data_IF_017234681496
#
_entry.id   IF_017234681496
#
_cell.length_a   1.000
_cell.length_b   1.000
_cell.length_c   1.000
_cell.angle_alpha   90.00
_cell.angle_beta   90.00
_cell.angle_gamma   90.00
#
_symmetry.space_group_name_H-M   'P 1'
#
loop_
_entity.id
_entity.type
_entity.pdbx_description
1 polymer ?
#
# COMPACT_ATOMS: atom_id res chain seq x y z
N UNK A 1 -2.62 27.79 10.30
CA UNK A 1 -3.18 26.71 11.87
C UNK A 1 -3.87 25.88 11.95
N UNK A 2 -3.61 24.76 10.94
CA UNK A 2 -5.07 23.83 10.82
C UNK A 2 -4.68 22.53 10.00
N UNK A 3 -3.57 21.67 10.69
CA UNK A 3 -3.48 20.79 9.91
C UNK A 3 -2.64 19.92 10.87
N UNK A 4 -2.77 20.12 11.98
CA UNK A 4 -2.36 19.34 12.95
C UNK A 4 -2.61 17.83 13.51
N UNK A 5 -3.63 17.66 12.66
CA UNK A 5 -4.87 16.79 13.78
C UNK A 5 -4.58 15.43 12.87
N UNK A 6 -4.24 15.04 11.78
CA UNK A 6 -4.27 14.28 10.70
C UNK A 6 -2.89 13.07 11.20
N UNK A 7 -1.94 13.59 11.10
CA UNK A 7 -0.49 12.61 11.47
C UNK A 7 -0.68 12.14 13.16
N UNK A 8 -1.78 13.00 13.90
CA UNK A 8 -1.86 12.40 15.11
C UNK A 8 -2.80 10.86 15.25
N UNK A 9 -3.11 11.03 14.76
CA UNK A 9 -4.30 10.09 14.34
C UNK A 9 -4.03 8.07 14.10
N UNK A 10 -2.73 8.91 13.04
CA UNK A 10 -2.14 7.26 12.26
C UNK A 10 -1.51 6.61 13.90
N UNK A 11 -0.51 7.53 14.46
CA UNK A 11 0.33 7.02 15.63
C UNK A 11 -0.41 6.89 16.71
N UNK A 12 -1.72 7.42 17.46
CA UNK A 12 -2.08 6.69 18.46
C UNK A 12 -3.62 6.04 18.71
N UNK A 13 -3.69 5.54 17.27
CA UNK A 13 -4.39 4.11 17.31
C UNK A 13 -3.65 3.10 18.05
N UNK A 14 -2.04 3.03 17.62
CA UNK A 14 -1.41 1.69 18.22
C UNK A 14 -1.30 1.50 19.75
N UNK A 15 -1.96 2.54 20.40
CA UNK A 15 -1.01 2.34 21.91
C UNK A 15 -2.68 2.16 22.99
N UNK A 16 -3.46 1.88 22.57
CA UNK A 16 -4.61 1.58 23.64
C UNK A 16 -4.97 -0.29 23.41
N UNK A 17 -4.63 -1.32 24.39
CA UNK A 17 -5.01 -2.68 24.54
C UNK A 17 -4.82 -3.80 23.31
N UNK A 18 -4.07 -4.65 23.31
CA UNK A 18 -4.06 -5.70 22.56
C UNK A 18 -4.97 -6.60 22.65
N UNK A 19 -6.24 -6.39 22.34
CA UNK A 19 -7.04 -7.02 21.74
C UNK A 19 -7.04 -7.29 20.01
N UNK A 20 -7.20 -8.51 20.02
CA UNK A 20 -7.04 -8.65 18.76
C UNK A 20 -7.46 -7.54 17.36
N UNK A 21 -7.02 -6.71 16.61
CA UNK A 21 -7.63 -6.04 16.25
C UNK A 21 -8.72 -6.90 14.72
N UNK A 22 -9.79 -6.51 14.89
CA UNK A 22 -10.49 -6.99 14.43
C UNK A 22 -10.45 -6.87 12.74
N UNK A 23 -10.50 -7.68 12.17
CA UNK A 23 -10.27 -7.54 10.54
C UNK A 23 -11.34 -6.30 9.72
N UNK A 24 -12.62 -5.95 10.42
CA UNK A 24 -12.70 -5.28 10.09
C UNK A 24 -12.51 -3.92 10.44
N UNK A 25 -11.45 -3.28 11.21
CA UNK A 25 -11.01 -1.99 11.89
C UNK A 25 -9.91 -1.72 10.91
N UNK A 26 -9.22 -3.06 10.86
CA UNK A 26 -7.96 -3.14 9.53
C UNK A 26 -8.42 -2.47 8.42
N UNK A 27 -9.28 -3.05 8.04
CA UNK A 27 -9.65 -2.51 6.76
C UNK A 27 -10.43 -1.42 6.24
N UNK A 28 -11.18 -0.44 7.15
CA UNK A 28 -11.37 0.53 7.43
C UNK A 28 -10.33 1.48 7.50
N UNK A 29 -9.24 1.26 8.69
CA UNK A 29 -7.99 2.04 8.77
C UNK A 29 -7.50 1.73 7.73
N UNK A 30 -7.33 0.95 6.94
CA UNK A 30 -6.26 0.90 5.27
C UNK A 30 -6.53 2.18 4.32
N UNK A 31 -8.31 1.62 3.71
CA UNK A 31 -9.24 2.67 3.46
C UNK A 31 -8.91 3.98 3.59
N UNK A 32 -9.22 4.42 5.03
CA UNK A 32 -9.03 6.01 5.30
C UNK A 32 -7.38 6.17 5.89
N UNK A 33 -6.40 5.48 5.43
CA UNK A 33 -5.31 6.02 5.34
C UNK A 33 -4.50 5.82 4.33
N UNK A 34 -5.43 4.93 3.14
CA UNK A 34 -5.44 5.52 1.82
C UNK A 34 -6.17 6.66 1.17
N UNK A 35 -6.81 6.90 1.58
CA UNK A 35 -7.89 8.65 0.85
C UNK A 35 -7.20 9.50 1.84
N UNK A 36 -6.86 9.41 2.89
CA UNK A 36 -5.73 10.56 3.62
C UNK A 36 -4.51 11.10 3.07
N UNK A 37 -3.69 9.68 2.53
CA UNK A 37 -2.47 10.13 1.96
C UNK A 37 -2.86 10.82 0.76
N UNK A 38 -3.27 9.88 -0.20
CA UNK A 38 -3.95 10.86 -1.44
C UNK A 38 -4.40 12.42 -1.45
N UNK A 39 -5.32 12.68 -0.09
CA UNK A 39 -5.81 14.03 -0.29
C UNK A 39 -4.80 15.01 0.34
N UNK A 40 -4.01 14.61 1.44
CA UNK A 40 -2.65 15.08 1.72
C UNK A 40 -1.49 15.72 0.61
N UNK A 41 -1.36 14.74 -0.61
CA UNK A 41 -0.51 15.04 -1.42
C UNK A 41 -1.28 15.89 -2.48
N UNK A 42 -2.62 15.79 -2.44
CA UNK A 42 -3.50 16.66 -3.56
C UNK A 42 -3.66 17.95 -2.84
N UNK A 43 -3.76 18.32 -1.89
CA UNK A 43 -3.63 19.47 -0.89
C UNK A 43 -2.35 20.50 -0.90
N UNK A 44 -1.63 19.51 -0.82
CA UNK A 44 -0.11 20.35 -0.54
C UNK A 44 0.77 20.10 -2.51
N UNK A 45 0.14 20.16 -3.38
CA UNK A 45 0.44 19.94 -4.65
C UNK A 45 1.33 21.03 -5.08
N UNK A 46 1.04 22.00 -4.66
CA UNK A 46 2.59 23.08 -4.72
C UNK A 46 3.76 23.27 -3.92
N UNK A 47 3.58 21.57 -3.08
CA UNK A 47 5.08 21.60 -2.18
C UNK A 47 5.57 20.38 -3.13
N UNK A 48 5.26 19.96 -3.95
CA UNK A 48 5.73 18.44 -4.90
C UNK A 48 6.72 19.34 -5.53
N UNK A 49 8.15 18.64 -5.44
CA UNK A 49 9.43 18.79 -5.89
C UNK A 49 8.98 18.69 -7.68
N UNK A 50 9.85 18.82 -9.01
CA UNK A 50 9.41 17.73 -9.94
C UNK A 50 9.69 16.54 -9.95
N UNK A 51 8.94 15.36 -10.44
CA UNK A 51 9.23 14.21 -10.28
C UNK A 51 10.35 13.77 -11.00
N UNK A 52 11.33 12.80 -9.67
CA UNK A 52 12.56 12.52 -10.79
C UNK A 52 12.09 10.64 -11.01
N UNK A 53 13.29 10.60 -12.63
CA UNK A 53 12.71 8.98 -12.52
C UNK A 53 13.96 8.55 -12.35
N UNK A 54 12.87 7.14 -11.05
CA UNK A 54 13.26 5.96 -10.67
C UNK A 54 13.00 5.37 -10.55
N UNK A 55 13.57 3.99 -10.94
CA UNK A 55 13.35 2.96 -11.28
C UNK A 55 13.42 2.19 -9.61
N UNK A 56 11.80 1.04 -8.83
CA UNK A 56 12.01 0.34 -8.16
C UNK A 56 11.83 -0.87 -8.27
N UNK A 57 12.16 -1.38 -8.34
CA UNK A 57 11.48 -2.86 -8.59
C UNK A 57 11.59 -3.68 -7.21
N UNK A 58 10.00 -4.69 -7.52
CA UNK A 58 9.73 -5.33 -5.89
C UNK A 58 8.83 -6.71 -6.05
N UNK A 59 9.31 -7.41 -5.20
CA UNK A 59 8.47 -8.21 -4.86
C UNK A 59 7.99 -8.38 -3.79
N UNK A 60 6.50 -9.52 -4.01
CA UNK A 60 6.44 -9.63 -2.32
C UNK A 60 5.29 -10.89 -2.23
N UNK A 61 5.44 -11.28 -1.06
CA UNK A 61 4.84 -12.53 -1.29
C UNK A 61 3.65 -12.72 0.09
N UNK A 62 2.16 -12.79 -0.08
CA UNK A 62 1.43 -12.47 0.55
C UNK A 62 0.40 -13.65 0.83
N UNK A 63 -0.52 -13.39 2.36
CA UNK A 63 -1.38 -14.64 2.30
C UNK A 63 -2.81 -13.72 2.80
N UNK A 64 -3.89 -14.69 2.34
CA UNK A 64 -5.35 -14.80 3.13
C UNK A 64 -5.76 -15.77 3.12
N UNK A 65 -6.22 -16.15 4.34
CA UNK A 65 -6.72 -17.32 4.88
C UNK A 65 -6.07 -18.52 4.19
N UNK A 66 -6.51 -19.20 2.97
CA UNK A 66 -6.02 -19.64 2.34
C UNK A 66 -5.95 -19.68 0.75
N UNK A 67 -6.17 -18.33 0.46
CA UNK A 67 -5.18 -17.43 -0.71
C UNK A 67 -3.80 -17.28 -0.32
N UNK A 68 -2.99 -17.30 -1.60
CA UNK A 68 -1.32 -16.68 -1.52
C UNK A 68 -1.37 -16.19 -2.70
N UNK A 69 -0.48 -14.66 -2.40
CA UNK A 69 -0.12 -13.99 -3.59
C UNK A 69 1.23 -13.69 -4.10
N UNK A 70 1.86 -13.63 -5.15
CA UNK A 70 3.14 -13.28 -5.34
C UNK A 70 2.86 -12.22 -6.23
N UNK A 71 3.55 -11.11 -6.19
CA UNK A 71 3.12 -9.83 -6.90
C UNK A 71 4.40 -9.11 -6.85
N UNK A 72 4.58 -8.78 -8.26
CA UNK A 72 6.13 -8.02 -8.79
C UNK A 72 5.46 -6.92 -9.36
N UNK A 73 6.45 -5.35 -8.53
CA UNK A 73 5.94 -4.46 -8.60
C UNK A 73 7.27 -3.43 -9.33
N UNK A 74 6.76 -2.25 -9.78
CA UNK A 74 7.44 -1.53 -10.57
C UNK A 74 6.86 0.25 -9.85
N UNK A 75 7.80 0.92 -9.61
CA UNK A 75 7.50 2.40 -9.00
C UNK A 75 8.35 3.01 -10.53
N UNK A 76 8.35 3.83 -10.75
CA UNK A 76 8.93 4.35 -12.13
C UNK A 76 9.42 5.58 -12.21
N UNK A 77 8.52 6.33 -10.76
CA UNK A 77 8.70 7.90 -10.62
C UNK A 77 8.96 7.97 -9.47
N UNK A 78 9.46 9.43 -8.96
CA UNK A 78 9.52 9.33 -7.47
C UNK A 78 9.53 11.00 -7.29
N UNK A 79 7.90 11.50 -6.24
CA UNK A 79 7.95 13.02 -6.41
C UNK A 79 7.82 13.05 -5.11
N UNK A 80 8.99 14.02 -4.67
CA UNK A 80 9.66 13.57 -3.37
C UNK A 80 8.70 15.79 -3.01
N UNK A 81 8.31 16.19 -1.42
CA UNK A 81 7.24 16.96 -1.23
C UNK A 81 8.54 17.75 -0.49
N UNK A 82 8.12 19.48 -0.50
CA UNK A 82 8.78 19.44 0.59
C UNK A 82 8.16 19.92 2.08
N UNK A 83 8.45 19.37 2.85
CA UNK A 83 7.44 19.03 3.89
C UNK A 83 8.13 19.35 5.40
N UNK A 84 9.00 20.97 5.26
CA UNK A 84 9.63 21.75 6.46
C UNK A 84 8.67 22.30 7.43
N UNK A 85 7.62 22.74 6.41
CA UNK A 85 6.29 23.74 6.95
C UNK A 85 5.46 22.95 7.37
N UNK A 86 5.33 21.52 6.72
CA UNK A 86 4.11 20.75 6.77
C UNK A 86 3.64 19.73 8.03
N UNK A 87 5.05 19.22 7.80
CA UNK A 87 5.61 17.51 8.74
C UNK A 87 6.15 17.80 9.71
N UNK A 88 6.22 17.41 11.40
CA UNK A 88 6.97 17.40 12.19
C UNK A 88 8.14 16.59 12.15
N UNK A 89 8.77 16.98 13.01
CA UNK A 89 10.42 15.72 13.43
C UNK A 89 11.20 15.58 12.24
N UNK A 90 10.96 16.01 10.80
CA UNK A 90 11.89 16.12 9.66
C UNK A 90 11.41 14.56 9.07
N UNK A 91 10.27 14.58 8.90
CA UNK A 91 9.68 13.47 7.92
C UNK A 91 9.97 13.77 7.01
N UNK A 92 10.19 12.93 5.98
CA UNK A 92 10.35 13.39 4.24
C UNK A 92 8.58 12.81 3.84
N UNK A 93 8.18 13.23 2.51
CA UNK A 93 7.17 12.16 1.93
C UNK A 93 7.29 12.75 0.99
N UNK A 94 7.30 11.61 0.29
CA UNK A 94 6.88 11.35 -1.34
C UNK A 94 5.90 10.34 -1.76
N UNK A 95 5.55 10.55 -3.17
CA UNK A 95 4.97 9.56 -3.92
C UNK A 95 5.36 8.56 -4.41
N UNK A 96 5.63 7.47 -4.70
CA UNK A 96 5.73 6.77 -5.76
C UNK A 96 4.67 5.73 -6.31
N UNK A 97 3.94 6.21 -7.86
CA UNK A 97 3.31 5.54 -8.58
C UNK A 97 4.01 4.01 -9.19
N UNK A 98 3.24 3.22 -8.84
CA UNK A 98 3.34 1.70 -8.70
C UNK A 98 2.43 1.14 -9.38
N UNK A 99 3.16 0.61 -10.37
CA UNK A 99 2.22 -0.75 -11.08
C UNK A 99 2.20 -1.86 -10.16
N UNK A 100 1.45 -2.58 -9.98
CA UNK A 100 2.07 -4.00 -10.11
C UNK A 100 1.05 -5.31 -11.31
N UNK A 101 1.82 -6.27 -10.59
CA UNK A 101 1.13 -7.34 -11.44
C UNK A 101 1.45 -8.58 -10.24
N UNK A 102 0.20 -9.41 -10.14
CA UNK A 102 0.07 -10.28 -8.86
C UNK A 102 -0.66 -11.46 -9.10
N UNK A 103 -0.17 -12.70 -8.62
CA UNK A 103 -1.13 -14.34 -9.45
C UNK A 103 -0.95 -14.25 -7.83
N UNK A 104 -2.41 -14.72 -7.68
CA UNK A 104 -2.98 -15.25 -6.66
C UNK A 104 -3.48 -16.67 -6.83
N UNK A 105 -3.07 -17.65 -5.50
CA UNK A 105 -3.02 -19.33 -5.74
C UNK A 105 -4.29 -19.74 -4.61
N UNK A 106 -4.49 -20.84 -4.77
CA UNK A 106 -5.16 -21.36 -3.59
C UNK A 106 -4.95 -23.24 -4.11
N UNK A 107 -5.23 -23.77 -2.61
CA UNK A 107 -4.86 -25.57 -2.69
C UNK A 107 -6.95 -25.49 -2.78
N UNK A 108 -7.41 -24.81 -2.63
CA UNK A 108 -9.31 -25.35 -1.92
C UNK A 108 -10.27 -24.87 -3.45
N UNK A 109 -11.23 -25.70 -3.61
CA UNK A 109 -12.26 -25.18 -3.98
C UNK A 109 -12.44 -25.63 -5.76
N UNK A 110 -13.62 -25.49 -6.23
CA UNK A 110 -13.98 -25.59 -7.60
C UNK A 110 -13.91 -24.94 -8.95
N UNK A 111 -14.02 -23.43 -8.08
CA UNK A 111 -13.93 -22.03 -8.87
C UNK A 111 -12.47 -22.02 -9.37
N UNK A 112 -11.42 -22.69 -9.77
CA UNK A 112 -10.73 -22.65 -10.53
C UNK A 112 -9.01 -22.57 -9.31
N UNK A 113 -8.00 -22.37 -9.35
CA UNK A 113 -6.90 -22.46 -8.31
C UNK A 113 -5.93 -21.25 -8.72
N UNK A 114 -6.33 -20.46 -9.54
CA UNK A 114 -5.11 -19.39 -9.82
C UNK A 114 -5.82 -18.06 -10.64
N UNK A 115 -5.81 -16.87 -10.39
CA UNK A 115 -5.72 -15.72 -11.17
C UNK A 115 -4.68 -14.75 -11.26
N UNK A 116 -5.10 -13.81 -12.45
CA UNK A 116 -4.14 -12.54 -12.36
C UNK A 116 -4.92 -11.42 -11.97
N UNK A 117 -4.25 -10.59 -11.24
CA UNK A 117 -4.36 -9.12 -10.87
C UNK A 117 -3.22 -8.20 -11.75
N UNK A 118 -3.90 -7.20 -12.13
CA UNK A 118 -2.86 -6.09 -12.44
C UNK A 118 -3.43 -5.14 -12.19
N UNK A 119 -2.73 -4.09 -11.35
CA UNK A 119 -2.74 -2.62 -10.79
C UNK A 119 -2.06 -1.34 -10.78
N UNK A 120 -2.19 -0.54 -10.14
CA UNK A 120 -2.08 0.82 -10.06
C UNK A 120 -2.03 1.50 -8.82
N UNK A 121 -1.00 1.81 -8.13
CA UNK A 121 -1.30 2.21 -6.57
C UNK A 121 -0.23 3.61 -6.38
N UNK A 122 -0.79 4.92 -6.13
CA UNK A 122 0.07 5.91 -6.18
C UNK A 122 0.72 5.35 -4.35
N UNK A 123 1.30 5.41 -4.13
CA UNK A 123 2.06 4.61 -3.06
C UNK A 123 2.67 6.35 -2.15
N UNK A 124 2.03 7.07 -1.45
CA UNK A 124 2.66 7.92 -0.32
C UNK A 124 3.41 7.40 0.62
N UNK A 125 4.36 7.59 0.87
CA UNK A 125 5.79 7.10 2.03
C UNK A 125 6.39 8.73 2.23
N UNK A 126 5.46 8.35 3.70
CA UNK A 126 6.36 9.09 4.97
C UNK A 126 7.45 8.37 5.52
N UNK A 127 8.38 9.10 5.74
CA UNK A 127 9.58 8.11 6.36
C UNK A 127 10.68 9.21 7.16
N UNK A 128 11.86 8.79 7.70
CA UNK A 128 12.62 9.50 8.39
C UNK A 128 14.04 8.08 8.24
N UNK A 129 15.35 8.87 7.99
CA UNK A 129 16.59 8.38 8.63
C UNK A 129 16.91 8.56 9.93
N UNK A 130 17.12 7.25 10.86
CA UNK A 130 17.43 7.16 11.94
C UNK A 130 18.77 6.17 12.04
N UNK A 131 19.81 6.56 11.88
CA UNK A 131 21.53 6.25 11.71
C UNK A 131 21.72 6.02 10.28
N UNK A 132 21.69 4.93 10.70
CA UNK A 132 22.49 3.84 8.94
C UNK A 132 21.46 3.59 8.55
N UNK A 133 20.31 3.90 8.67
CA UNK A 133 18.58 3.08 8.34
C UNK A 133 17.70 4.33 8.47
N UNK A 134 16.93 3.78 6.84
CA UNK A 134 16.02 4.79 6.58
C UNK A 134 14.52 4.02 7.21
N UNK A 135 13.76 4.33 8.09
CA UNK A 135 12.37 4.33 8.44
C UNK A 135 11.10 4.67 7.66
N UNK A 136 10.03 3.94 7.00
CA UNK A 136 9.01 4.50 6.57
C UNK A 136 7.89 3.93 6.84
N UNK A 137 6.31 4.41 6.55
CA UNK A 137 5.35 3.90 6.47
C UNK A 137 4.88 4.54 5.13
N UNK A 138 3.95 3.24 4.24
CA UNK A 138 3.58 3.64 2.65
C UNK A 138 1.88 3.54 3.47
N UNK A 139 1.09 4.20 2.06
CA UNK A 139 0.13 4.12 2.21
C UNK A 139 -0.73 4.54 0.86
N UNK A 140 -1.32 3.76 0.35
CA UNK A 140 -2.04 3.81 -1.15
C UNK A 140 -3.45 3.59 -1.30
N UNK A 141 -4.37 3.56 -2.17
CA UNK A 141 -4.89 3.70 -2.88
C UNK A 141 -5.18 3.67 -4.84
N UNK A 142 -5.99 2.77 -5.03
CA UNK A 142 -5.85 2.54 -6.37
C UNK A 142 -6.69 1.57 -7.07
N UNK A 143 -6.97 1.63 -8.48
CA UNK A 143 -7.06 0.75 -8.95
C UNK A 143 -6.92 -0.65 -9.69
N UNK A 144 -7.35 -2.00 -9.59
CA UNK A 144 -7.26 -3.09 -9.81
C UNK A 144 -8.14 -3.78 -10.95
N UNK A 145 -7.13 -5.22 -11.65
CA UNK A 145 -8.10 -5.78 -12.43
C UNK A 145 -7.60 -7.15 -12.67
N UNK A 146 -8.90 -7.79 -12.08
CA UNK A 146 -8.62 -9.18 -11.52
C UNK A 146 -8.90 -10.08 -13.49
N UNK A 147 -8.22 -11.38 -13.56
CA UNK A 147 -8.58 -12.20 -14.63
C UNK A 147 -9.94 -12.98 -14.65
N UNK A 148 -10.23 -12.89 -12.89
CA UNK A 148 -11.68 -13.88 -13.58
C UNK A 148 -12.30 -13.24 -11.75
N UNK A 149 -13.43 -13.45 -11.39
CA UNK A 149 -13.89 -12.71 -10.48
C UNK A 149 -14.50 -13.64 -9.56
N UNK A 150 -13.51 -15.49 -9.65
CA UNK A 150 -14.35 -15.89 -8.92
C UNK A 150 -12.40 -17.55 -8.72
N UNK A 151 -12.31 -17.14 -7.64
CA UNK A 151 -10.83 -18.30 -6.79
C UNK A 151 -11.41 -18.92 -5.85
N UNK A 152 -11.14 -20.56 -5.85
CA UNK A 152 -11.64 -21.38 -4.91
C UNK A 152 -13.39 -21.01 -4.52
N UNK A 153 -13.11 -20.97 -3.28
CA UNK A 153 -14.34 -20.23 -2.29
C UNK A 153 -14.69 -18.44 -2.64
N UNK A 154 -13.68 -17.92 -3.12
CA UNK A 154 -13.60 -16.26 -3.04
C UNK A 154 -14.65 -16.84 -4.16
N UNK A 155 -15.38 -15.64 -4.25
CA UNK A 155 -16.28 -14.50 -5.15
C UNK A 155 -16.20 -13.14 -5.14
N UNK A 156 -15.78 -12.66 -5.93
CA UNK A 156 -16.30 -11.05 -6.59
C UNK A 156 -17.14 -10.91 -7.39
N UNK A 157 -17.99 -9.71 -7.50
CA UNK A 157 -18.88 -9.20 -8.07
C UNK A 157 -18.64 -8.77 -9.54
N UNK A 158 -17.34 -7.93 -9.53
CA UNK A 158 -16.86 -7.21 -10.68
C UNK A 158 -15.10 -8.26 -10.97
N UNK A 159 -14.38 -7.81 -11.70
CA UNK A 159 -13.08 -7.99 -12.37
C UNK A 159 -12.42 -6.93 -11.70
N UNK A 160 -13.10 -5.21 -12.15
CA UNK A 160 -12.53 -4.20 -11.64
C UNK A 160 -12.89 -4.09 -9.92
N UNK A 161 -11.30 -3.96 -9.23
CA UNK A 161 -11.36 -3.57 -8.18
C UNK A 161 -10.55 -2.29 -7.58
N UNK A 162 -10.53 -1.98 -6.22
CA UNK A 162 -9.35 -0.92 -5.94
C UNK A 162 -8.61 -2.17 -4.79
N UNK A 163 -7.41 -1.83 -5.03
CA UNK A 163 -6.57 -1.93 -3.91
C UNK A 163 -5.82 -1.12 -3.10
N UNK A 164 -6.26 -1.17 -1.90
CA UNK A 164 -5.96 -0.38 -0.78
C UNK A 164 -4.75 -0.92 0.35
N UNK A 165 -3.58 -0.40 -0.11
CA UNK A 165 -2.04 -0.76 0.56
C UNK A 165 -1.85 0.44 2.40
N UNK A 166 -1.28 -0.84 2.68
CA UNK A 166 -0.32 0.13 4.17
C UNK A 166 0.58 -0.54 3.82
N UNK A 167 1.58 -0.31 4.72
CA UNK A 167 3.24 -0.92 5.10
C UNK A 167 4.25 -0.09 5.94
N UNK A 168 4.95 -0.94 6.71
CA UNK A 168 5.98 -0.60 7.28
C UNK A 168 7.47 -0.66 6.35
N UNK A 169 8.06 -0.16 6.31
CA UNK A 169 9.40 -0.70 5.79
C UNK A 169 10.88 -0.07 6.35
N UNK A 170 12.15 -0.78 6.43
CA UNK A 170 13.11 -0.37 6.53
C UNK A 170 14.07 -0.50 5.56
N UNK A 171 14.75 0.28 5.11
CA UNK A 171 15.59 0.45 4.04
C UNK A 171 17.06 0.92 4.23
N UNK A 172 18.42 0.67 3.90
CA UNK A 172 19.48 1.30 3.79
C UNK A 172 19.57 2.66 3.66
N UNK A 173 20.61 3.46 4.53
CA UNK A 173 20.49 5.44 4.25
C UNK A 173 20.36 5.77 2.92
N UNK A 174 21.31 4.84 1.95
CA UNK A 174 20.85 5.92 0.45
C UNK A 174 19.32 4.83 -0.21
N UNK A 175 18.27 4.20 0.78
CA UNK A 175 17.01 3.77 0.06
C UNK A 175 17.02 2.88 -0.84
N UNK A 176 18.31 2.17 -1.22
CA UNK A 176 18.09 1.72 -2.68
C UNK A 176 17.60 -0.20 -2.52
N UNK A 177 18.00 -0.76 -0.65
CA UNK A 177 17.41 -1.80 -0.53
C UNK A 177 15.94 -1.57 0.46
N UNK A 178 15.03 -2.05 0.40
CA UNK A 178 13.57 -1.85 1.05
C UNK A 178 12.99 -3.16 1.20
N UNK A 179 13.05 -3.61 2.93
CA UNK A 179 12.18 -4.83 3.38
C UNK A 179 10.88 -4.22 3.81
N UNK A 180 9.56 -4.22 3.55
CA UNK A 180 8.33 -3.96 4.12
C UNK A 180 7.83 -5.04 4.51
N UNK A 181 7.06 -5.14 5.37
CA UNK A 181 5.59 -5.58 5.63
C UNK A 181 4.28 -4.91 5.35
N UNK A 182 3.57 -5.49 5.09
CA UNK A 182 2.59 -5.21 3.89
C UNK A 182 0.86 -5.83 4.78
N UNK A 183 0.22 -4.64 4.27
CA UNK A 183 -1.17 -5.11 4.09
C UNK A 183 -2.11 -4.60 3.07
N UNK A 184 -2.46 -5.42 2.31
CA UNK A 184 -3.14 -4.94 1.35
C UNK A 184 -5.03 -5.61 1.48
N UNK A 185 -5.54 -5.01 1.31
CA UNK A 185 -6.76 -4.89 0.93
C UNK A 185 -7.68 -4.78 -0.33
N UNK A 186 -8.37 -5.75 -0.79
CA UNK A 186 -8.44 -5.72 -2.18
C UNK A 186 -10.33 -6.29 -2.65
N UNK A 187 -11.11 -4.55 -2.58
CA UNK A 187 -12.36 -4.96 -3.19
C UNK A 187 -12.85 -3.78 -4.10
N UNK A 188 -14.45 -3.88 -4.02
CA UNK A 188 -14.95 -3.11 -5.45
C UNK A 188 -15.74 -2.06 -4.52
N UNK A 189 -15.05 -1.19 -3.63
CA UNK A 189 -15.98 -0.19 -2.75
C UNK A 189 -17.37 -0.48 -2.43
N UNK A 190 -17.90 -1.76 -2.54
CA UNK A 190 -19.59 -1.78 -2.91
C UNK A 190 -20.07 -1.52 -4.11
N UNK A 191 -19.59 -0.95 -4.65
CA UNK A 191 -20.20 -0.59 -6.19
C UNK A 191 -20.71 -1.76 -6.45
N UNK A 192 -21.04 -3.24 -6.52
CA UNK A 192 -21.65 -4.03 -6.73
C UNK A 192 -21.70 -5.42 -5.68
N UNK A 193 -22.49 -5.58 -5.09
CA UNK A 193 -22.41 -6.85 -4.06
C UNK A 193 -22.80 -8.15 -4.93
N UNK A 194 -22.41 -9.04 -4.72
CA UNK A 194 -21.17 -9.39 -3.34
C UNK A 194 -19.68 -8.70 -3.39
N UNK A 195 -19.33 -8.31 -2.31
CA UNK A 195 -18.27 -7.35 -2.55
C UNK A 195 -17.39 -8.54 -1.33
N UNK A 196 -16.56 -9.58 -1.54
CA UNK A 196 -15.84 -10.54 -0.50
C UNK A 196 -14.59 -9.80 -0.64
N UNK A 197 -14.20 -8.89 0.12
CA UNK A 197 -12.86 -8.48 0.03
C UNK A 197 -12.16 -9.72 0.50
N UNK A 198 -11.06 -9.32 0.20
CA UNK A 198 -9.51 -10.50 -0.13
C UNK A 198 -8.20 -9.46 0.42
N UNK A 199 -7.59 -10.41 1.58
CA UNK A 199 -6.71 -9.08 2.44
C UNK A 199 -5.48 -9.74 3.02
N UNK A 200 -4.40 -9.09 2.09
CA UNK A 200 -3.43 -10.02 2.02
C UNK A 200 -2.41 -9.68 2.96
N UNK A 201 -1.90 -10.12 4.05
CA UNK A 201 -0.72 -9.75 5.10
C UNK A 201 0.68 -10.33 4.08
N UNK A 202 1.77 -9.61 4.04
CA UNK A 202 3.01 -10.19 2.81
C UNK A 202 4.03 -9.12 3.56
N UNK A 203 5.24 -10.12 3.23
CA UNK A 203 6.51 -9.37 3.04
C UNK A 203 7.10 -8.99 1.31
N UNK A 204 7.79 -7.84 1.24
CA UNK A 204 8.28 -7.33 0.13
C UNK A 204 9.72 -7.27 0.41
N UNK A 205 10.58 -7.31 -0.70
CA UNK A 205 11.98 -6.63 -0.55
C UNK A 205 11.69 -6.08 -1.91
N UNK A 206 12.39 -4.83 -2.05
CA UNK A 206 12.40 -4.06 -3.39
C UNK A 206 13.77 -3.22 -3.44
N UNK A 207 14.19 -2.88 -4.54
CA UNK A 207 15.65 -2.45 -4.81
C UNK A 207 15.52 -1.75 -6.02
N UNK A 208 15.97 -0.48 -5.62
CA UNK A 208 16.11 1.17 -6.42
C UNK A 208 17.41 1.28 -6.88
N UNK A 209 17.17 1.38 -8.26
CA UNK A 209 18.36 2.00 -9.29
C UNK A 209 17.90 3.36 -9.38
N UNK A 210 19.76 3.76 -8.48
CA UNK A 210 19.96 5.29 -8.74
C UNK A 210 20.31 5.49 -10.44
N UNK A 211 20.47 6.04 -10.77
CA UNK A 211 20.98 6.76 -12.12
C UNK A 211 22.14 7.72 -11.83
#
# INVERSE_FOLDING_TARGET
>A
MRISFIAILIFAGINQNAHAVDNNDLKTTVILAGLATNTFAISNRDKLKPCESQWDVGYQAGKDKRLYSDTARLGFMSCKMDTSEVLPWGIDFKIIPTGFASVWQTSQGTNGTSLVELGFVPLGQFGKAVGPIYLDASFGLGPDLLSRNRIGVQRKSTLFQFTDEMGVGISDSKQRWRLSLTYRHISNLDIRLPNNGTNFVGLGLSYRFDD
#
